data_IF_257026350277
#
_entry.id   IF_257026350277
#
_cell.length_a   1.000
_cell.length_b   1.000
_cell.length_c   1.000
_cell.angle_alpha   90.00
_cell.angle_beta   90.00
_cell.angle_gamma   90.00
#
_symmetry.space_group_name_H-M   'P 1'
#
loop_
_entity.id
_entity.type
_entity.pdbx_description
1 polymer ?
#
# COMPACT_ATOMS: atom_id res chain seq x y z
N UNK A 1 1.32 15.05 18.99
CA UNK A 1 1.60 13.71 19.38
C UNK A 1 3.11 13.43 19.36
N UNK A 2 3.17 12.48 20.40
CA UNK A 2 4.75 12.06 20.24
C UNK A 2 4.99 10.96 19.25
N UNK A 3 5.99 11.48 18.75
CA UNK A 3 6.48 10.63 18.00
C UNK A 3 6.70 9.00 17.41
N UNK A 4 6.98 8.02 19.15
CA UNK A 4 6.92 6.84 18.89
C UNK A 4 5.06 6.39 18.59
N UNK A 5 4.44 7.25 19.09
CA UNK A 5 3.00 7.07 18.78
C UNK A 5 2.34 7.47 17.39
N UNK A 6 2.58 8.37 16.85
CA UNK A 6 2.81 8.33 15.72
C UNK A 6 3.05 7.08 14.90
N UNK A 7 4.26 6.52 14.88
CA UNK A 7 4.80 5.32 14.09
C UNK A 7 3.78 3.96 15.18
N UNK A 8 3.56 3.83 15.69
CA UNK A 8 2.76 2.85 16.64
C UNK A 8 1.68 3.16 15.97
N UNK A 9 0.69 3.57 15.50
CA UNK A 9 -0.94 4.33 15.14
C UNK A 9 -0.81 4.02 13.49
N UNK A 10 0.83 4.74 13.40
CA UNK A 10 0.55 4.85 11.19
C UNK A 10 -0.03 3.40 10.93
N UNK A 11 -1.07 3.77 10.11
CA UNK A 11 -0.95 2.14 9.58
C UNK A 11 -2.03 2.14 7.78
N UNK A 12 -1.79 1.83 7.15
CA UNK A 12 -1.89 2.03 5.92
C UNK A 12 -4.32 1.77 5.81
N UNK A 13 -4.86 2.51 5.12
CA UNK A 13 -5.86 2.73 5.58
C UNK A 13 -6.77 2.17 3.91
N UNK A 14 -7.32 1.13 4.39
CA UNK A 14 -7.71 0.32 3.49
C UNK A 14 -9.52 0.59 3.46
N UNK A 15 -10.22 1.70 4.01
CA UNK A 15 -11.76 1.77 3.90
C UNK A 15 -11.75 3.25 3.63
N UNK A 16 -12.91 4.03 3.23
CA UNK A 16 -12.86 5.11 2.38
C UNK A 16 -12.45 6.46 3.42
N UNK A 17 -11.89 7.21 3.25
CA UNK A 17 -11.84 8.65 3.02
C UNK A 17 -13.68 9.47 3.00
N UNK A 18 -13.45 10.64 4.13
CA UNK A 18 -14.23 11.67 4.05
C UNK A 18 -14.14 12.67 2.91
N UNK A 19 -15.05 12.71 2.39
CA UNK A 19 -15.53 14.09 0.69
C UNK A 19 -14.61 14.99 0.86
N UNK A 20 -14.26 15.49 2.16
CA UNK A 20 -13.52 16.64 2.57
C UNK A 20 -12.09 17.14 1.52
N UNK A 21 -12.41 17.88 0.97
CA UNK A 21 -11.24 18.40 0.29
C UNK A 21 -9.59 18.40 1.24
N UNK A 22 -8.76 18.13 1.24
CA UNK A 22 -7.39 18.42 1.82
C UNK A 22 -6.64 19.64 1.64
N UNK A 23 -6.65 20.24 2.99
CA UNK A 23 -6.40 21.83 2.54
C UNK A 23 -4.83 21.91 2.69
N UNK A 24 -4.44 22.69 1.23
CA UNK A 24 -3.63 23.61 1.13
C UNK A 24 -2.20 23.55 2.24
N UNK A 25 -2.76 23.98 3.11
CA UNK A 25 -1.33 23.88 4.56
C UNK A 25 -1.51 22.25 4.77
N UNK A 26 -2.11 21.52 4.79
CA UNK A 26 -1.99 20.16 4.96
C UNK A 26 -1.13 19.61 4.08
N UNK A 27 -1.66 19.73 2.45
CA UNK A 27 -0.50 19.25 1.56
C UNK A 27 1.19 19.92 1.83
N UNK A 28 0.76 21.34 1.95
CA UNK A 28 2.08 21.96 2.11
C UNK A 28 2.73 20.70 3.49
N UNK A 29 2.35 20.66 4.25
CA UNK A 29 2.51 20.35 5.63
C UNK A 29 3.48 18.71 5.04
N UNK A 30 2.32 18.36 4.38
CA UNK A 30 3.35 16.64 4.16
C UNK A 30 4.05 16.54 2.78
N UNK A 31 4.45 17.23 2.02
CA UNK A 31 5.52 17.71 0.77
C UNK A 31 6.24 18.30 1.46
N UNK A 32 6.69 19.28 2.91
CA UNK A 32 7.93 20.01 3.49
C UNK A 32 7.96 18.32 4.40
N UNK A 33 7.14 17.91 4.93
CA UNK A 33 8.00 16.36 5.57
C UNK A 33 8.76 15.33 4.92
N UNK A 34 8.02 15.08 3.65
CA UNK A 34 9.06 14.59 2.86
C UNK A 34 10.16 14.88 2.28
N UNK A 35 10.53 16.31 2.09
CA UNK A 35 11.58 17.11 1.74
C UNK A 35 12.54 17.01 2.72
N UNK A 36 12.89 16.60 4.16
CA UNK A 36 12.99 16.56 5.45
C UNK A 36 13.95 15.16 5.73
N UNK A 37 13.21 14.08 4.65
CA UNK A 37 13.78 12.57 4.89
C UNK A 37 15.67 13.04 4.31
N UNK A 38 16.41 12.01 4.78
CA UNK A 38 17.84 11.11 4.71
C UNK A 38 18.11 11.31 2.67
N UNK A 39 18.56 12.28 2.19
CA UNK A 39 19.27 10.95 0.48
C UNK A 39 20.82 11.00 0.90
N UNK A 40 21.06 10.23 -0.05
CA UNK A 40 22.65 10.12 -0.46
C UNK A 40 22.85 11.39 -1.45
N UNK A 41 24.35 11.79 -0.49
CA UNK A 41 24.73 13.15 -1.29
C UNK A 41 23.21 14.71 -1.04
N UNK A 42 22.91 14.28 -0.50
CA UNK A 42 21.93 15.41 -0.42
C UNK A 42 21.20 15.89 -1.73
N UNK A 43 20.78 14.38 -2.86
CA UNK A 43 20.44 14.37 -3.66
C UNK A 43 19.21 14.44 -4.30
N UNK A 44 18.14 14.33 -3.01
CA UNK A 44 16.59 14.77 -2.67
C UNK A 44 16.15 14.38 -4.14
N UNK A 45 16.40 12.82 -4.98
CA UNK A 45 15.31 12.67 -6.16
C UNK A 45 14.63 12.51 -6.33
N UNK A 46 13.52 12.51 -5.50
CA UNK A 46 12.08 12.12 -5.39
C UNK A 46 11.09 13.79 -6.01
N UNK A 47 10.39 13.91 -6.73
CA UNK A 47 9.49 14.85 -6.89
C UNK A 47 7.72 14.13 -7.22
N UNK A 48 7.10 15.12 -7.02
CA UNK A 48 5.46 14.86 -6.30
C UNK A 48 4.68 15.64 -7.15
N UNK A 49 3.87 14.66 -7.59
CA UNK A 49 2.57 15.80 -8.09
C UNK A 49 1.05 15.17 -6.97
N UNK A 50 0.72 16.30 -6.68
CA UNK A 50 -0.55 16.66 -6.47
C UNK A 50 -1.88 16.54 -7.06
N UNK A 51 -2.61 15.75 -7.05
CA UNK A 51 -3.86 15.32 -8.08
C UNK A 51 -5.67 15.86 -7.20
N UNK A 52 -5.76 16.69 -6.95
CA UNK A 52 -7.22 17.08 -6.90
C UNK A 52 -8.50 17.07 -8.04
N UNK A 53 -8.06 16.83 -9.40
CA UNK A 53 -9.03 16.69 -10.36
C UNK A 53 -9.39 15.68 -10.78
N UNK A 54 -11.16 16.02 -10.61
CA UNK A 54 -12.01 15.23 -10.33
C UNK A 54 -11.66 13.96 -11.50
N UNK A 55 -11.65 14.49 -12.65
CA UNK A 55 -11.78 13.38 -14.17
C UNK A 55 -10.38 12.70 -13.81
N UNK A 56 -9.57 13.12 -13.53
CA UNK A 56 -8.13 12.56 -13.69
C UNK A 56 -8.03 11.17 -12.50
N UNK A 57 -8.54 11.87 -11.25
CA UNK A 57 -9.02 10.55 -10.55
C UNK A 57 -10.06 9.75 -10.64
N UNK A 58 -11.04 9.76 -11.33
CA UNK A 58 -11.66 9.01 -11.81
C UNK A 58 -11.57 7.85 -12.77
N UNK A 59 -10.49 8.73 -13.72
CA UNK A 59 -9.51 7.64 -14.52
C UNK A 59 -8.64 6.74 -13.79
N UNK A 60 -8.55 7.22 -13.01
CA UNK A 60 -7.21 6.69 -12.34
C UNK A 60 -7.62 5.65 -11.17
N UNK A 61 -8.99 5.91 -11.23
CA UNK A 61 -9.77 4.72 -10.12
C UNK A 61 -10.54 3.67 -10.85
N UNK A 62 -10.86 3.86 -12.51
CA UNK A 62 -11.22 3.22 -13.53
C UNK A 62 -9.94 1.95 -13.49
N UNK A 63 -8.64 2.33 -13.52
CA UNK A 63 -7.78 1.61 -14.15
C UNK A 63 -7.33 0.77 -12.93
N UNK A 64 -7.19 1.22 -11.53
CA UNK A 64 -7.26 0.82 -10.73
C UNK A 64 -8.19 -0.66 -10.51
N UNK A 65 -9.68 -0.08 -10.56
CA UNK A 65 -10.21 -0.86 -10.33
C UNK A 65 -10.77 -2.17 -11.73
N UNK A 66 -10.18 -1.85 -12.82
CA UNK A 66 -10.03 -2.71 -14.17
C UNK A 66 -9.19 -3.41 -13.84
N UNK A 67 -7.78 -3.15 -13.18
CA UNK A 67 -6.63 -3.90 -12.98
C UNK A 67 -6.61 -4.86 -11.43
N UNK A 68 -7.38 -4.29 -10.69
CA UNK A 68 -7.55 -5.71 -9.64
C UNK A 68 -8.82 -6.75 -9.98
N UNK A 69 -9.60 -6.64 -11.28
CA UNK A 69 -10.71 -7.04 -11.72
C UNK A 69 -9.54 -8.17 -12.23
N UNK A 70 -8.96 -7.65 -13.10
CA UNK A 70 -7.88 -8.88 -14.14
C UNK A 70 -6.75 -9.38 -13.24
N UNK A 71 -6.42 -9.05 -12.28
CA UNK A 71 -5.47 -9.37 -11.66
C UNK A 71 -5.44 -10.57 -10.99
N UNK A 72 -7.09 -10.33 -10.07
CA UNK A 72 -7.91 -11.73 -9.30
C UNK A 72 -8.34 -12.45 -10.22
N UNK A 73 -8.48 -12.44 -11.59
CA UNK A 73 -9.02 -13.62 -12.52
C UNK A 73 -8.18 -13.93 -12.98
N UNK A 74 -7.30 -14.24 -13.28
CA UNK A 74 -5.97 -14.54 -13.77
C UNK A 74 -5.62 -15.83 -12.96
N UNK A 75 -5.35 -15.35 -11.77
CA UNK A 75 -4.94 -16.13 -10.64
C UNK A 75 -3.39 -15.83 -10.28
N UNK A 76 -2.74 -14.84 -10.33
CA UNK A 76 -1.17 -14.84 -10.73
C UNK A 76 -0.83 -13.90 -9.37
N UNK A 77 -2.00 -13.17 -8.76
CA UNK A 77 -1.60 -12.22 -7.54
C UNK A 77 -2.15 -13.39 -6.46
N UNK A 78 -3.02 -14.32 -6.63
CA UNK A 78 -3.01 -15.19 -5.78
C UNK A 78 -1.68 -15.98 -5.37
N UNK A 79 -0.90 -16.74 -6.42
CA UNK A 79 0.17 -17.06 -6.63
C UNK A 79 1.45 -16.93 -6.05
N UNK A 80 1.86 -15.45 -6.15
CA UNK A 80 2.65 -14.39 -6.12
C UNK A 80 2.44 -14.21 -4.15
N UNK A 81 1.05 -13.82 -4.03
CA UNK A 81 0.75 -13.08 -2.77
C UNK A 81 0.27 -14.21 -1.86
N UNK A 82 0.07 -15.44 -2.06
CA UNK A 82 0.00 -17.02 -0.91
C UNK A 82 0.45 -16.92 0.14
N UNK A 83 1.81 -16.80 0.12
CA UNK A 83 3.25 -16.77 1.41
C UNK A 83 2.58 -15.66 2.46
N UNK A 84 2.17 -14.81 2.24
CA UNK A 84 1.79 -13.74 2.96
C UNK A 84 0.38 -13.94 3.54
N UNK A 85 -0.89 -14.92 3.80
CA UNK A 85 -2.00 -15.31 3.98
C UNK A 85 -2.09 -16.04 4.98
N UNK A 86 -2.93 -15.81 6.03
CA UNK A 86 -3.00 -16.52 7.62
C UNK A 86 -4.25 -16.60 7.40
N UNK A 87 -4.40 -18.21 7.66
CA UNK A 87 -6.13 -18.77 7.87
C UNK A 87 -6.25 -18.97 9.38
N UNK A 88 -5.17 -18.81 9.99
CA UNK A 88 -5.59 -19.46 11.90
C UNK A 88 -5.48 -18.49 12.39
N UNK A 89 -5.35 -18.14 13.84
CA UNK A 89 -4.40 -16.85 14.56
C UNK A 89 -3.12 -17.90 15.15
N UNK A 90 -3.22 -19.00 15.35
CA UNK A 90 -2.18 -19.66 15.56
C UNK A 90 -0.88 -19.80 14.36
N UNK A 91 -1.35 -20.01 13.09
CA UNK A 91 -0.58 -19.29 11.88
C UNK A 91 -0.12 -18.12 12.30
N UNK A 92 -0.94 -16.89 12.40
CA UNK A 92 -0.34 -15.68 12.90
C UNK A 92 0.02 -15.34 14.01
N UNK A 93 0.30 -15.91 14.98
CA UNK A 93 0.87 -16.02 16.20
C UNK A 93 2.46 -16.48 16.32
N UNK A 94 2.49 -17.51 15.11
CA UNK A 94 3.97 -17.88 15.14
C UNK A 94 4.62 -16.94 13.73
N UNK A 95 4.10 -16.85 12.96
CA UNK A 95 5.02 -15.88 11.45
C UNK A 95 4.64 -14.35 11.95
N UNK A 96 3.39 -13.92 12.42
CA UNK A 96 3.52 -12.36 12.95
C UNK A 96 3.52 -11.48 11.89
N UNK A 97 3.26 -11.93 10.60
CA UNK A 97 3.66 -11.35 9.36
C UNK A 97 2.38 -11.78 8.52
N UNK A 98 1.64 -10.86 7.18
CA UNK A 98 1.14 -10.94 6.95
C UNK A 98 -0.24 -10.80 7.00
N UNK A 99 -1.06 -11.61 6.69
CA UNK A 99 -3.34 -10.65 6.01
C UNK A 99 -3.82 -12.27 6.55
N UNK A 100 -4.04 -11.92 8.23
CA UNK A 100 -5.08 -12.71 8.82
C UNK A 100 -6.48 -12.60 8.14
N UNK A 101 -6.79 -13.20 7.62
CA UNK A 101 -8.43 -13.67 6.79
C UNK A 101 -9.33 -14.33 8.17
N UNK A 102 -9.57 -13.12 8.99
CA UNK A 102 -10.54 -13.47 10.27
C UNK A 102 -12.26 -13.37 9.45
N UNK A 103 -12.22 -12.38 8.63
CA UNK A 103 -14.01 -12.44 8.01
C UNK A 103 -14.08 -12.88 6.61
N UNK A 104 -14.12 -14.09 7.11
CA UNK A 104 -14.77 -14.75 5.51
C UNK A 104 -15.95 -15.40 5.93
N UNK A 105 -16.67 -15.10 4.80
CA UNK A 105 -18.22 -15.59 4.41
C UNK A 105 -18.15 -17.20 4.89
N UNK A 106 -19.14 -17.36 5.56
CA UNK A 106 -19.49 -19.16 6.45
C UNK A 106 -19.43 -20.07 5.24
N UNK A 107 -19.48 -20.09 4.06
CA UNK A 107 -19.48 -21.15 2.87
C UNK A 107 -18.12 -21.02 2.30
N UNK A 108 -17.16 -19.75 2.46
CA UNK A 108 -15.78 -19.66 2.21
C UNK A 108 -14.97 -20.57 3.41
N UNK A 109 -15.15 -20.62 4.29
CA UNK A 109 -14.55 -20.81 5.46
C UNK A 109 -13.65 -22.73 5.28
N UNK A 110 -14.72 -23.43 5.03
CA UNK A 110 -14.30 -24.56 4.67
C UNK A 110 -13.19 -24.79 3.58
N UNK A 111 -13.02 -24.11 2.70
CA UNK A 111 -12.13 -23.86 0.98
C UNK A 111 -11.25 -23.11 1.49
N UNK A 112 -10.72 -22.19 2.33
CA UNK A 112 -9.87 -21.12 2.63
C UNK A 112 -8.25 -21.34 1.74
N UNK A 113 -7.90 -22.99 1.19
CA UNK A 113 -6.90 -23.33 1.17
C UNK A 113 -7.13 -23.96 -0.20
N UNK A 114 -7.87 -23.95 -0.82
CA UNK A 114 -8.55 -24.65 -2.17
C UNK A 114 -9.26 -23.72 -2.86
N UNK A 115 -9.61 -22.58 -2.49
CA UNK A 115 -9.68 -20.88 -3.06
C UNK A 115 -8.60 -20.77 -4.01
N UNK A 116 -7.40 -21.19 -3.92
CA UNK A 116 -6.10 -20.97 -4.39
C UNK A 116 -5.65 -21.98 -5.76
N UNK A 117 -6.76 -22.84 -5.86
CA UNK A 117 -6.66 -23.64 -6.60
C UNK A 117 -6.83 -23.46 -8.22
N UNK A 118 -6.38 -23.91 -8.75
CA UNK A 118 -7.65 -23.47 -10.28
C UNK A 118 -8.75 -23.95 -10.49
N UNK A 119 -9.33 -24.86 -9.76
CA UNK A 119 -10.97 -24.91 -9.32
C UNK A 119 -11.19 -23.95 -8.37
N UNK A 120 -10.78 -23.24 -7.23
CA UNK A 120 -11.09 -22.32 -6.37
C UNK A 120 -11.19 -21.37 -7.38
N UNK A 121 -10.18 -20.83 -7.80
CA UNK A 121 -9.95 -19.62 -8.74
C UNK A 121 -11.39 -19.54 -9.65
N UNK A 122 -11.42 -20.89 -10.58
CA UNK A 122 -12.66 -20.63 -11.66
C UNK A 122 -13.88 -20.43 -11.14
N UNK A 123 -14.00 -20.84 -9.72
CA UNK A 123 -15.36 -21.08 -8.95
C UNK A 123 -15.69 -19.44 -8.69
N UNK A 124 -14.89 -19.23 -7.75
CA UNK A 124 -14.89 -17.71 -7.58
C UNK A 124 -14.80 -16.52 -9.04
N UNK A 125 -13.92 -16.67 -10.19
CA UNK A 125 -14.75 -15.83 -11.13
C UNK A 125 -16.31 -16.42 -11.38
N UNK A 126 -16.62 -17.04 -11.69
CA UNK A 126 -18.25 -17.65 -11.99
C UNK A 126 -18.58 -17.01 -11.36
N UNK A 127 -18.63 -16.82 -9.78
CA UNK A 127 -19.60 -16.06 -8.78
C UNK A 127 -19.02 -14.63 -8.79
N UNK A 128 -17.84 -14.14 -10.12
CA UNK A 128 -18.15 -12.67 -9.72
C UNK A 128 -17.16 -11.62 -8.91
N UNK A 129 -16.68 -12.49 -8.12
CA UNK A 129 -16.35 -11.82 -7.02
C UNK A 129 -14.92 -10.94 -7.69
N UNK A 130 -13.93 -11.23 -8.44
CA UNK A 130 -13.10 -10.36 -8.90
C UNK A 130 -13.12 -9.15 -9.15
N UNK A 131 -14.74 -8.79 -10.04
CA UNK A 131 -15.67 -7.77 -10.66
C UNK A 131 -15.75 -7.00 -9.50
N UNK A 132 -16.77 -7.79 -8.33
CA UNK A 132 -16.68 -7.18 -7.01
C UNK A 132 -15.93 -6.87 -6.69
N UNK A 133 -14.99 -7.15 -6.13
CA UNK A 133 -13.81 -6.63 -5.40
C UNK A 133 -13.07 -5.27 -5.99
N UNK A 134 -13.26 -4.99 -7.90
CA UNK A 134 -12.63 -4.68 -8.72
C UNK A 134 -13.27 -3.07 -8.42
N UNK A 135 -14.50 -3.37 -8.54
CA UNK A 135 -15.70 -1.87 -8.31
C UNK A 135 -15.77 -1.47 -6.83
N UNK A 136 -15.51 -2.38 -5.66
CA UNK A 136 -15.17 -1.98 -4.41
C UNK A 136 -13.83 -0.82 -4.68
N UNK A 137 -12.86 -1.31 -5.00
CA UNK A 137 -11.37 -1.24 -5.45
C UNK A 137 -11.80 0.43 -6.13
N UNK A 138 -12.71 0.78 -7.29
CA UNK A 138 -12.67 1.65 -7.58
C UNK A 138 -13.40 2.54 -7.13
N UNK A 139 -14.60 2.54 -6.15
CA UNK A 139 -15.30 3.45 -5.50
C UNK A 139 -14.36 3.91 -4.06
N UNK A 140 -13.36 3.30 -3.75
CA UNK A 140 -12.30 3.35 -2.79
C UNK A 140 -11.15 4.83 -3.34
N UNK A 141 -10.94 4.55 -4.36
CA UNK A 141 -10.24 5.38 -5.41
C UNK A 141 -10.66 6.71 -5.96
N UNK A 142 -11.76 6.40 -5.75
CA UNK A 142 -13.18 7.77 -6.18
C UNK A 142 -13.22 8.43 -5.89
N UNK A 143 -13.39 8.00 -4.32
CA UNK A 143 -13.76 8.31 -3.20
C UNK A 143 -13.12 9.06 -2.70
N UNK A 144 -12.33 9.43 -2.90
CA UNK A 144 -10.80 9.82 -2.25
C UNK A 144 -10.65 11.37 -2.64
N UNK A 145 -10.42 11.97 -2.07
CA UNK A 145 -10.32 13.91 -1.97
C UNK A 145 -8.91 14.34 -2.63
N UNK A 146 -7.68 13.57 -2.71
CA UNK A 146 -6.53 13.85 -2.88
C UNK A 146 -5.91 12.22 -3.47
N UNK A 147 -5.13 12.57 -4.38
CA UNK A 147 -4.44 11.58 -5.09
C UNK A 147 -2.21 12.24 -5.12
N UNK A 148 -1.16 11.46 -4.83
CA UNK A 148 -0.23 11.84 -4.61
C UNK A 148 0.63 10.75 -5.33
N UNK A 149 1.07 11.60 -6.64
CA UNK A 149 2.05 10.90 -7.32
C UNK A 149 3.47 10.92 -6.73
N UNK A 150 4.43 9.57 -7.03
CA UNK A 150 5.59 9.62 -6.51
C UNK A 150 6.68 9.40 -8.04
N UNK A 151 7.48 10.14 -7.57
CA UNK A 151 8.33 9.96 -9.05
C UNK A 151 10.23 10.19 -8.80
N UNK A 152 10.77 9.25 -9.27
CA UNK A 152 11.89 9.93 -9.17
C UNK A 152 12.69 10.42 -10.22
N UNK A 153 13.65 10.95 -10.33
CA UNK A 153 14.37 11.47 -10.82
C UNK A 153 15.48 11.00 -11.88
N UNK A 154 15.02 10.86 -13.23
CA UNK A 154 16.61 9.74 -13.92
C UNK A 154 18.07 9.88 -13.80
N UNK A 155 17.92 11.60 -13.47
CA UNK A 155 19.63 12.25 -13.67
C UNK A 155 20.38 10.92 -12.76
N UNK A 156 19.41 10.61 -11.29
CA UNK A 156 19.82 10.36 -10.11
C UNK A 156 19.81 8.52 -10.41
N UNK A 157 18.43 8.22 -10.23
CA UNK A 157 17.62 6.35 -10.42
C UNK A 157 17.76 6.58 -11.80
N UNK A 158 19.16 5.38 -12.13
CA UNK A 158 19.52 4.55 -12.94
C UNK A 158 19.47 2.83 -13.00
N UNK A 159 18.42 2.71 -13.24
CA UNK A 159 17.96 1.29 -13.20
C UNK A 159 18.67 -0.15 -13.35
N UNK A 160 19.46 -0.54 -12.36
CA UNK A 160 20.65 -1.63 -12.82
C UNK A 160 22.01 -1.20 -12.22
N UNK A 161 21.96 0.33 -11.62
CA UNK A 161 23.28 0.46 -11.17
C UNK A 161 22.79 1.50 -9.80
N UNK A 162 24.00 1.58 -8.65
CA UNK A 162 23.73 1.48 -7.64
C UNK A 162 22.82 2.75 -7.07
N UNK A 163 23.60 3.90 -7.66
CA UNK A 163 22.68 5.13 -7.73
C UNK A 163 21.20 4.97 -7.31
N UNK A 164 20.58 3.71 -8.31
CA UNK A 164 19.50 3.64 -8.08
C UNK A 164 18.45 2.70 -6.58
N UNK A 165 19.55 2.05 -6.41
CA UNK A 165 19.01 1.51 -4.66
C UNK A 165 19.08 2.70 -3.49
N UNK A 166 20.11 3.70 -3.69
CA UNK A 166 20.04 4.90 -3.16
C UNK A 166 19.08 5.88 -3.48
N UNK A 167 18.24 6.20 -4.45
CA UNK A 167 17.41 6.74 -4.95
C UNK A 167 16.24 6.35 -4.46
N UNK A 168 15.90 4.48 -4.77
CA UNK A 168 14.78 4.21 -3.91
C UNK A 168 14.65 3.72 -2.38
N UNK A 169 15.76 3.93 -1.87
CA UNK A 169 16.20 3.83 -0.41
C UNK A 169 15.45 5.75 0.54
N UNK A 170 16.44 6.63 -0.68
CA UNK A 170 15.62 8.02 -0.14
C UNK A 170 14.24 8.02 -0.23
N UNK A 171 13.67 8.03 -1.66
CA UNK A 171 12.26 8.45 -1.57
C UNK A 171 11.28 7.16 -0.68
N UNK A 172 11.89 5.97 -0.06
CA UNK A 172 11.04 5.13 1.17
C UNK A 172 11.20 5.89 2.51
N UNK A 173 11.88 6.78 2.43
CA UNK A 173 12.29 7.50 3.83
C UNK A 173 11.59 8.76 3.86
N UNK A 174 11.61 9.52 2.30
CA UNK A 174 10.57 10.66 2.23
C UNK A 174 9.22 10.31 2.38
N UNK A 175 8.27 8.85 1.76
CA UNK A 175 7.01 8.17 1.81
C UNK A 175 6.72 7.66 3.42
N UNK A 176 7.65 7.34 4.26
CA UNK A 176 7.43 7.17 5.62
C UNK A 176 6.98 8.36 6.10
N UNK A 177 8.07 9.66 6.08
CA UNK A 177 7.69 10.70 6.98
C UNK A 177 6.07 11.41 6.25
N UNK A 178 5.88 11.44 4.85
CA UNK A 178 4.39 11.72 4.27
C UNK A 178 3.72 11.15 5.59
N UNK A 179 3.69 9.39 5.24
CA UNK A 179 2.72 8.68 6.16
C UNK A 179 2.67 8.73 7.84
N UNK A 180 3.84 9.15 8.43
CA UNK A 180 4.09 9.83 9.61
C UNK A 180 3.27 10.73 9.91
N UNK A 181 3.23 11.79 8.87
CA UNK A 181 2.60 13.17 9.18
C UNK A 181 1.14 13.24 9.22
N UNK A 182 0.34 12.04 8.32
CA UNK A 182 -1.02 11.76 8.32
C UNK A 182 -1.63 11.11 9.39
N UNK A 183 -0.71 10.91 10.21
CA UNK A 183 -1.48 10.08 11.89
C UNK A 183 -1.64 11.72 12.05
N UNK A 184 -0.77 12.94 12.43
CA UNK A 184 -0.84 13.74 13.20
C UNK A 184 -2.13 14.76 12.43
N UNK A 185 -2.46 14.79 11.04
CA UNK A 185 -3.26 15.33 10.70
C UNK A 185 -4.93 15.05 10.47
N UNK A 186 -4.57 13.85 11.27
CA UNK A 186 -6.07 12.65 11.09
C UNK A 186 -6.29 12.40 9.88
N UNK A 187 -5.29 12.12 9.22
CA UNK A 187 -5.91 11.73 7.76
C UNK A 187 -5.40 9.82 7.75
N UNK A 188 -5.54 9.50 6.31
CA UNK A 188 -4.72 8.39 5.98
C UNK A 188 -4.37 8.20 4.79
N UNK A 189 -3.96 7.05 4.04
CA UNK A 189 -2.83 6.97 3.16
C UNK A 189 -2.87 5.60 2.65
N UNK A 190 -3.26 5.27 1.64
CA UNK A 190 -3.37 3.87 0.86
C UNK A 190 -2.74 3.48 -0.45
N UNK A 191 -1.33 3.21 -0.92
CA UNK A 191 -1.09 3.10 -2.10
C UNK A 191 -1.90 2.61 -3.50
N UNK A 192 -2.12 2.88 -3.94
CA UNK A 192 -2.22 2.10 -5.38
C UNK A 192 -2.17 1.17 -6.29
N UNK A 193 -1.74 0.31 -5.88
CA UNK A 193 -0.61 -0.77 -6.59
C UNK A 193 -1.07 -1.89 -7.50
N UNK A 194 -2.34 -2.27 -7.58
CA UNK A 194 -2.90 -3.32 -8.38
C UNK A 194 -2.68 -3.02 -10.30
N UNK A 195 -2.98 -1.50 -10.54
CA UNK A 195 -2.39 -1.09 -11.97
C UNK A 195 -0.82 -1.15 -12.34
N UNK A 196 0.08 -1.85 -11.19
CA UNK A 196 1.26 -2.24 -11.71
C UNK A 196 1.30 -3.82 -11.51
N UNK A 197 0.55 -4.43 -11.31
CA UNK A 197 0.04 -5.98 -11.23
C UNK A 197 -0.39 -6.61 -12.61
N UNK A 198 -0.97 -5.60 -13.50
CA UNK A 198 -0.86 -5.69 -15.09
C UNK A 198 -0.10 -5.40 -16.23
N UNK A 199 0.33 -5.66 -16.86
CA UNK A 199 0.95 -5.01 -18.06
C UNK A 199 0.35 -4.13 -18.88
N UNK A 200 1.21 -3.10 -18.92
CA UNK A 200 0.25 -1.96 -19.86
C UNK A 200 -0.87 -0.57 -18.79
N UNK A 201 -1.08 -1.41 -17.13
CA UNK A 201 -1.90 -0.31 -16.97
C UNK A 201 -1.10 0.77 -16.19
N UNK A 202 -0.21 0.11 -15.81
CA UNK A 202 0.75 1.53 -15.10
C UNK A 202 1.37 2.46 -16.35
N UNK A 203 1.40 2.04 -17.49
CA UNK A 203 1.95 2.74 -18.89
C UNK A 203 0.44 4.05 -19.04
N UNK A 204 -0.52 3.41 -18.68
CA UNK A 204 -2.05 4.43 -18.85
C UNK A 204 -2.12 5.75 -17.91
N UNK A 205 -1.60 5.01 -16.43
CA UNK A 205 -1.41 5.95 -15.74
C UNK A 205 -0.14 7.80 -15.62
N UNK A 206 0.96 6.64 -15.94
CA UNK A 206 2.02 7.23 -16.65
C UNK A 206 1.72 8.89 -17.84
N UNK A 207 1.15 8.30 -18.90
CA UNK A 207 0.40 9.18 -19.92
C UNK A 207 -0.13 10.00 -19.39
N UNK A 208 -1.42 9.61 -18.61
CA UNK A 208 -2.46 10.04 -17.98
C UNK A 208 -2.00 11.76 -17.26
N UNK A 209 -1.25 11.55 -16.85
CA UNK A 209 -0.53 12.32 -15.46
C UNK A 209 0.89 13.15 -16.46
N UNK A 210 0.88 13.13 -17.54
CA UNK A 210 2.07 13.78 -17.99
C UNK A 210 3.64 13.16 -17.82
N UNK A 211 3.85 12.67 -17.36
CA UNK A 211 5.33 12.19 -16.47
C UNK A 211 6.07 12.57 -17.61
N UNK A 212 6.91 13.47 -17.80
CA UNK A 212 7.98 13.42 -18.14
C UNK A 212 9.48 12.28 -18.76
N UNK A 213 9.61 12.73 -19.43
CA UNK A 213 11.15 11.05 -19.82
C UNK A 213 12.04 11.31 -18.62
N UNK A 214 12.39 12.64 -18.38
CA UNK A 214 13.09 12.52 -17.73
C UNK A 214 12.82 12.15 -15.98
N UNK A 215 11.75 12.01 -15.64
CA UNK A 215 11.80 10.99 -14.24
C UNK A 215 10.66 9.75 -14.61
N UNK A 216 10.76 9.19 -13.54
CA UNK A 216 9.60 7.42 -13.69
C UNK A 216 8.66 7.79 -12.29
N UNK A 217 7.30 7.88 -12.91
CA UNK A 217 6.37 7.37 -11.84
C UNK A 217 6.54 5.62 -10.91
N UNK A 218 6.51 6.25 -9.60
CA UNK A 218 6.90 4.99 -9.03
C UNK A 218 5.99 4.10 -7.87
N UNK A 219 5.20 5.32 -7.85
CA UNK A 219 3.91 5.10 -6.69
C UNK A 219 2.82 5.96 -7.02
N UNK A 220 1.37 5.94 -6.99
CA UNK A 220 0.12 6.79 -6.60
C UNK A 220 -0.07 6.41 -5.83
N UNK A 221 -0.35 7.59 -4.67
CA UNK A 221 -1.34 6.72 -3.28
C UNK A 221 -2.26 7.71 -3.02
N UNK A 222 -3.51 7.24 -2.86
CA UNK A 222 -4.77 8.18 -2.60
C UNK A 222 -4.85 8.28 -0.90
N UNK A 223 -4.91 9.75 -0.82
CA UNK A 223 -5.00 10.13 0.73
C UNK A 223 -6.42 11.23 1.12
N UNK A 224 -6.74 11.15 2.22
CA UNK A 224 -7.92 11.93 2.73
C UNK A 224 -8.06 11.21 4.59
N UNK A 225 -8.86 12.34 4.94
CA UNK A 225 -9.07 12.71 6.49
C UNK A 225 -9.85 11.69 6.43
N UNK A 226 -10.09 10.97 7.94
CA UNK A 226 -10.52 9.86 8.27
C UNK A 226 -11.67 10.05 8.87
N UNK A 227 -12.81 8.77 8.59
CA UNK A 227 -14.08 9.18 9.30
C UNK A 227 -13.66 9.05 11.11
N UNK A 228 -14.79 9.77 11.78
CA UNK A 228 -14.72 9.43 13.46
C UNK A 228 -14.74 7.80 13.81
N UNK A 229 -15.95 6.94 12.97
CA UNK A 229 -16.15 5.58 12.79
C UNK A 229 -15.25 4.73 11.47
N UNK A 230 -14.71 3.84 11.15
CA UNK A 230 -14.14 2.91 10.41
C UNK A 230 -14.80 1.84 10.39
N UNK A 231 -15.71 1.47 9.52
CA UNK A 231 -16.41 0.07 9.38
C UNK A 231 -15.66 -0.63 8.22
N UNK A 232 -15.25 -1.69 9.37
CA UNK A 232 -14.59 -2.95 8.42
C UNK A 232 -15.39 -3.53 7.49
N UNK A 233 -14.86 -3.89 5.97
CA UNK A 233 -15.67 -4.22 4.74
C UNK A 233 -16.33 -5.93 5.59
N UNK A 234 -17.21 -6.21 4.57
CA UNK A 234 -17.87 -7.48 4.76
C UNK A 234 -16.69 -9.04 4.56
N UNK A 235 -16.43 -8.63 3.94
CA UNK A 235 -14.80 -9.32 3.36
C UNK A 235 -13.25 -8.62 4.11
N UNK A 236 -12.62 -9.29 5.51
CA UNK A 236 -11.80 -8.51 5.57
C UNK A 236 -10.59 -8.96 6.00
N UNK A 237 -9.73 -8.93 6.22
CA UNK A 237 -8.25 -9.27 6.75
C UNK A 237 -7.37 -8.53 7.94
N UNK A 238 -6.94 -8.80 9.20
CA UNK A 238 -6.13 -7.73 9.70
C UNK A 238 -4.76 -8.04 9.67
N UNK A 239 -3.34 -7.15 9.82
CA UNK A 239 -2.38 -7.49 9.77
C UNK A 239 -1.64 -6.43 10.75
N UNK A 240 -2.41 -6.21 11.71
CA UNK A 240 -1.77 -5.21 12.97
C UNK A 240 -0.40 -6.28 13.60
N UNK A 241 -0.28 -7.60 13.79
CA UNK A 241 0.71 -8.30 14.15
C UNK A 241 2.17 -7.51 13.86
N UNK A 242 3.19 -7.41 14.76
CA UNK A 242 4.70 -7.66 14.34
C UNK A 242 5.36 -8.33 14.74
N UNK A 243 6.78 -8.69 13.92
CA UNK A 243 7.70 -9.80 14.20
C UNK A 243 7.97 -9.30 15.87
N UNK A 244 8.17 -10.17 16.60
CA UNK A 244 9.39 -10.19 17.56
C UNK A 244 10.39 -10.21 17.75
N UNK A 245 11.17 -8.99 18.25
CA UNK A 245 12.64 -8.53 18.20
C UNK A 245 13.38 -10.01 17.80
N UNK A 246 13.66 -11.43 18.41
CA UNK A 246 14.51 -12.37 17.86
C UNK A 246 13.76 -12.92 16.68
N UNK A 247 12.88 -12.47 15.77
CA UNK A 247 12.62 -13.16 14.37
C UNK A 247 13.17 -12.53 13.58
N UNK A 248 13.76 -11.21 13.61
CA UNK A 248 14.48 -10.03 12.25
C UNK A 248 16.09 -9.53 13.24
N UNK A 249 16.18 -9.47 14.52
CA UNK A 249 17.22 -8.95 15.26
C UNK A 249 18.20 -10.14 16.03
N UNK A 250 19.83 -10.18 15.06
CA UNK A 250 20.48 -10.87 15.16
C UNK A 250 21.47 -9.97 15.93
N UNK A 251 22.31 -10.49 16.61
CA UNK A 251 23.57 -10.16 17.10
C UNK A 251 25.20 -10.77 16.92
N UNK A 252 26.19 -9.61 16.78
CA UNK A 252 27.33 -9.82 16.47
C UNK A 252 27.37 -10.83 14.85
N UNK A 253 26.85 -11.80 14.78
CA UNK A 253 26.79 -12.20 13.33
C UNK A 253 25.61 -12.48 13.00
N UNK A 254 24.78 -13.20 11.45
CA UNK A 254 23.72 -13.81 10.90
C UNK A 254 22.89 -14.96 11.74
N UNK A 255 24.12 -15.30 12.26
CA UNK A 255 23.69 -17.24 12.91
C UNK A 255 23.01 -16.52 14.42
N UNK A 256 23.20 -15.54 15.52
CA UNK A 256 22.91 -15.60 16.47
C UNK A 256 21.96 -14.74 16.57
N UNK A 257 20.81 -15.02 17.05
CA UNK A 257 19.21 -14.42 16.85
C UNK A 257 19.98 -13.59 18.34
N UNK A 258 19.35 -12.77 18.44
CA UNK A 258 18.44 -11.67 19.45
C UNK A 258 17.70 -12.42 20.23
N UNK A 259 18.32 -12.47 21.79
CA UNK A 259 17.29 -12.88 22.78
C UNK A 259 16.70 -12.05 24.10
N UNK A 260 15.70 -12.74 25.21
CA UNK A 260 15.31 -11.83 25.96
C UNK A 260 14.89 -10.55 26.00
N UNK A 261 14.37 -10.26 24.76
CA UNK A 261 13.97 -9.10 24.21
C UNK A 261 12.53 -8.84 24.03
N UNK A 262 11.98 -9.96 23.34
CA UNK A 262 10.15 -10.75 23.39
C UNK A 262 9.36 -10.50 24.60
N UNK A 263 9.31 -9.04 25.02
CA UNK A 263 8.11 -9.09 25.84
C UNK A 263 6.88 -8.74 25.23
N UNK A 264 5.69 -9.19 25.21
CA UNK A 264 4.43 -8.94 25.34
C UNK A 264 3.80 -7.74 25.46
N UNK A 265 4.27 -6.83 24.58
CA UNK A 265 4.02 -4.95 25.04
C UNK A 265 2.41 -5.37 24.42
#
# INVERSE_FOLDING_TARGET
MELLDAIRRRKTTNGAFLPDPVSEEHQRILLEAAGRAPSQLNSQPWRFVVIENRETIDQIARISGESMSEAMSNGTFFERYKPYFRFSQAEMEEKRSGMLFDKLPAPLRPFTGQVFTKRGQSLMNALGVPKTLGGENRKLVAGSPLLLGVMLDRSEYRPGQLSSFYSVFSMGAAMENIWLTTVELGMGIQFISFPMEVPGRWDEIVNLLHVPDDLELMAVYRLGYLPPEQRRPAIDWSSSQRKLVSQYVFREDCDTPQQGWDVTT
#
